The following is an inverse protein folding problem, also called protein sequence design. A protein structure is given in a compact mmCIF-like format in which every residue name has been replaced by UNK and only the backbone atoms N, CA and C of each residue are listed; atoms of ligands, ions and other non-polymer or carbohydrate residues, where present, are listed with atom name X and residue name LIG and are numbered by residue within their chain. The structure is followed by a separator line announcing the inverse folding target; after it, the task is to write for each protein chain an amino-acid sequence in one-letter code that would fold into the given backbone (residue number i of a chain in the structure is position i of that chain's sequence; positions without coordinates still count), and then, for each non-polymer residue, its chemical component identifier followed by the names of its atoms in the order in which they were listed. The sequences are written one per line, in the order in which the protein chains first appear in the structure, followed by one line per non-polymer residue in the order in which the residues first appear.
data_IF_462578327346
#
_entry.id   IF_462578327346
#
_cell.length_a   1.000
_cell.length_b   1.000
_cell.length_c   1.000
_cell.angle_alpha   90.00
_cell.angle_beta   90.00
_cell.angle_gamma   90.00
#
_symmetry.space_group_name_H-M   'P 1'
#
loop_
_entity.id
_entity.type
_entity.pdbx_description
1 polymer ?
#
# COMPACT_ATOMS: atom_id res chain seq x y z
N UNK A 1 -6.41 -24.18 -14.11
CA UNK A 1 -5.44 -24.22 -13.19
C UNK A 1 -6.45 -22.62 -12.65
N UNK A 2 -6.15 -22.87 -11.23
CA UNK A 2 -7.56 -22.12 -10.16
C UNK A 2 -7.60 -20.60 -10.50
N UNK A 3 -9.21 -20.47 -10.96
CA UNK A 3 -9.59 -19.10 -10.48
C UNK A 3 -9.63 -18.33 -9.21
N UNK A 4 -8.41 -17.89 -8.82
CA UNK A 4 -8.57 -17.28 -7.62
C UNK A 4 -9.36 -15.72 -7.72
N UNK A 5 -10.41 -15.87 -7.19
CA UNK A 5 -11.44 -14.77 -7.07
C UNK A 5 -10.89 -13.53 -6.92
N UNK A 6 -10.51 -12.55 -7.97
CA UNK A 6 -10.11 -12.10 -7.90
C UNK A 6 -10.37 -10.83 -6.50
N UNK A 7 -9.53 -10.64 -5.85
CA UNK A 7 -9.87 -9.88 -4.46
C UNK A 7 -10.22 -8.38 -4.76
N UNK A 8 -11.27 -8.28 -5.10
CA UNK A 8 -11.94 -6.28 -4.80
C UNK A 8 -11.46 -6.17 -3.67
N UNK A 9 -11.35 -4.66 -3.61
CA UNK A 9 -10.67 -3.57 -2.48
C UNK A 9 -12.66 -3.43 -2.11
N UNK A 10 -13.45 -2.98 -1.05
CA UNK A 10 -14.35 -2.54 -0.63
C UNK A 10 -14.53 -1.03 -1.42
N UNK A 11 -13.16 -0.49 -1.16
CA UNK A 11 -12.99 1.17 -1.67
C UNK A 11 -11.87 0.80 -2.76
N UNK A 12 -12.43 1.41 -4.12
CA UNK A 12 -11.41 1.23 -5.11
C UNK A 12 -10.42 2.04 -4.84
N UNK A 13 -8.83 2.57 -5.39
CA UNK A 13 -7.73 2.69 -5.65
C UNK A 13 -8.31 4.32 -6.54
N UNK A 14 -8.21 4.98 -5.59
CA UNK A 14 -8.67 6.58 -6.44
C UNK A 14 -7.95 7.94 -5.74
N UNK A 15 -8.18 9.13 -6.15
CA UNK A 15 -7.68 10.60 -6.19
C UNK A 15 -7.23 10.72 -4.60
N UNK A 16 -7.84 10.44 -3.32
CA UNK A 16 -7.42 10.29 -2.36
C UNK A 16 -5.73 9.35 -2.16
N UNK A 17 -5.44 8.71 -2.61
CA UNK A 17 -4.46 7.99 -2.27
C UNK A 17 -2.98 8.09 -2.67
N UNK A 18 -2.30 7.61 -2.50
CA UNK A 18 -0.78 8.14 -2.53
C UNK A 18 -0.24 6.81 -3.39
N UNK A 19 -0.06 7.12 -4.59
CA UNK A 19 0.06 6.42 -5.24
C UNK A 19 1.72 6.05 -6.00
N UNK A 20 2.45 5.24 -5.96
CA UNK A 20 3.45 5.00 -6.93
C UNK A 20 3.41 3.66 -7.75
N UNK A 21 4.34 3.93 -8.73
CA UNK A 21 4.14 3.34 -10.00
C UNK A 21 3.08 3.02 -10.94
N UNK A 22 2.84 2.35 -11.71
CA UNK A 22 1.89 2.33 -13.30
C UNK A 22 0.13 1.92 -12.59
N UNK A 23 -0.54 2.62 -13.06
CA UNK A 23 -2.21 2.52 -12.69
C UNK A 23 -2.32 1.07 -13.57
N UNK A 24 -1.90 0.30 -14.16
CA UNK A 24 -2.57 -0.39 -15.39
C UNK A 24 -1.12 -1.69 -14.55
N UNK A 25 -0.24 -1.71 -13.43
CA UNK A 25 0.20 -2.59 -13.54
C UNK A 25 -0.55 -3.77 -12.53
N UNK A 26 -0.07 -5.06 -13.23
CA UNK A 26 -0.34 -6.49 -12.66
C UNK A 26 -0.79 -6.84 -11.60
N UNK A 27 0.05 -6.06 -10.25
CA UNK A 27 0.11 -6.08 -8.98
C UNK A 27 -0.53 -4.72 -7.76
N UNK A 28 -1.35 -4.93 -7.37
CA UNK A 28 -1.20 -3.44 -6.63
C UNK A 28 -1.48 -3.88 -5.38
N UNK A 29 -0.38 -3.44 -4.35
CA UNK A 29 -0.40 -3.30 -3.04
C UNK A 29 -0.83 -2.42 -2.07
N UNK A 30 -1.98 -2.20 -1.74
CA UNK A 30 -2.63 -1.57 -0.90
C UNK A 30 -1.88 -1.93 0.99
N UNK A 31 -1.10 -0.49 1.31
CA UNK A 31 -0.53 -0.23 2.67
C UNK A 31 -1.87 0.65 3.50
N UNK A 32 -2.37 0.29 4.56
CA UNK A 32 -2.95 1.43 5.66
C UNK A 32 -1.60 1.39 6.44
N UNK A 33 -1.20 2.80 6.77
CA UNK A 33 -0.24 3.35 7.10
C UNK A 33 -0.39 4.37 8.71
N UNK A 34 0.52 4.96 9.52
CA UNK A 34 0.38 5.65 10.20
C UNK A 34 1.74 6.28 10.25
N UNK A 35 1.98 7.20 10.66
CA UNK A 35 3.54 7.48 10.31
C UNK A 35 3.95 7.61 11.39
N UNK A 36 3.58 7.40 13.05
CA UNK A 36 4.26 7.54 13.96
C UNK A 36 3.68 6.01 14.77
N UNK A 37 3.45 4.77 13.66
CA UNK A 37 3.81 3.60 14.05
C UNK A 37 5.31 2.93 13.65
N UNK A 38 5.61 2.63 14.68
CA UNK A 38 7.02 2.03 14.45
C UNK A 38 7.05 1.06 13.60
N UNK A 39 6.03 0.11 14.02
CA UNK A 39 6.12 -1.49 12.68
C UNK A 39 5.80 -0.40 11.20
N UNK A 40 4.40 0.36 11.06
CA UNK A 40 4.46 0.91 9.43
C UNK A 40 6.20 1.35 8.80
N UNK A 41 7.40 2.36 10.12
CA UNK A 41 8.49 2.52 9.64
C UNK A 41 9.06 1.13 9.34
N UNK A 42 9.26 -0.04 9.98
CA UNK A 42 10.09 -1.21 9.51
C UNK A 42 9.36 -1.65 8.54
N UNK A 43 8.26 -1.17 7.76
CA UNK A 43 7.74 -1.88 6.81
C UNK A 43 8.12 -1.64 4.99
N UNK A 44 9.13 0.03 5.28
CA UNK A 44 9.45 0.90 4.22
C UNK A 44 10.48 0.30 3.61
N UNK A 45 11.43 -0.14 4.10
CA UNK A 45 12.46 -0.90 3.00
C UNK A 45 12.31 -2.23 2.85
N UNK A 46 11.18 -3.00 2.82
CA UNK A 46 10.31 -3.97 2.07
C UNK A 46 9.85 -3.50 1.21
N UNK A 47 8.76 -2.47 1.68
CA UNK A 47 8.33 -1.49 0.35
C UNK A 47 9.20 -1.34 -0.56
N UNK A 48 10.20 -0.30 -0.57
CA UNK A 48 11.44 -0.46 -0.87
C UNK A 48 11.96 -1.33 -1.50
N UNK A 49 12.18 -2.88 -1.46
CA UNK A 49 12.83 -4.22 -2.16
C UNK A 49 11.85 -4.39 -2.89
N UNK A 50 10.71 -4.52 -2.92
CA UNK A 50 9.35 -5.08 -3.45
C UNK A 50 9.54 -4.00 -5.16
N UNK A 51 9.32 -2.55 -4.67
CA UNK A 51 9.64 -1.92 -5.98
C UNK A 51 10.55 -2.13 -6.83
N UNK A 52 11.37 -2.24 -6.06
CA UNK A 52 12.49 -2.93 -7.30
C UNK A 52 12.91 -4.11 -7.90
N UNK A 53 12.14 -4.78 -6.88
CA UNK A 53 12.05 -6.57 -7.79
C UNK A 53 11.14 -6.43 -8.80
N UNK A 54 9.85 -5.46 -8.70
CA UNK A 54 8.66 -5.43 -9.45
C UNK A 54 8.89 -4.93 -10.31
N UNK A 55 9.46 -3.40 -10.24
CA UNK A 55 9.73 -2.39 -11.05
C UNK A 55 8.16 -2.28 -11.45
N UNK A 56 7.87 -1.68 -13.20
CA UNK A 56 6.42 -1.70 -13.32
C UNK A 56 5.50 -2.44 -13.08
N UNK A 57 5.86 -3.80 -12.75
CA UNK A 57 4.94 -4.44 -12.07
C UNK A 57 4.08 -4.65 -11.25
N UNK A 58 4.61 -3.19 -10.64
CA UNK A 58 4.13 -3.19 -9.18
C UNK A 58 3.16 -1.57 -9.30
N UNK A 59 2.28 -1.76 -8.50
CA UNK A 59 1.30 -0.41 -8.21
C UNK A 59 1.42 -0.50 -7.10
N UNK A 60 2.29 0.57 -5.65
CA UNK A 60 2.11 0.58 -4.28
C UNK A 60 1.22 1.70 -4.32
N UNK A 61 0.47 1.78 -3.06
CA UNK A 61 -0.42 2.26 -2.55
C UNK A 61 -0.35 2.90 -0.87
N UNK A 62 -0.35 3.78 -0.41
CA UNK A 62 -0.29 4.43 0.61
C UNK A 62 -1.57 4.61 1.30
N UNK A 63 -2.38 4.16 2.22
CA UNK A 63 -3.69 4.99 2.93
C UNK A 63 -3.34 5.30 4.42
N UNK A 64 -3.58 6.71 4.40
CA UNK A 64 -3.73 7.15 5.83
C UNK A 64 -4.64 6.35 6.89
N UNK A 65 -3.68 5.69 7.76
CA UNK A 65 -4.87 5.44 8.93
C UNK A 65 -4.17 5.60 10.50
N UNK A 66 -5.03 6.62 10.66
CA UNK A 66 -4.36 7.00 11.71
C UNK A 66 -5.09 6.54 12.91
N UNK A 67 -4.14 6.45 14.11
CA UNK A 67 -3.93 4.92 14.90
C UNK A 67 -3.96 6.68 16.35
N UNK A 68 -5.14 7.19 16.32
CA UNK A 68 -5.39 8.21 17.44
C UNK A 68 -5.36 8.18 18.67
N UNK A 69 -5.70 6.98 18.93
CA UNK A 69 -5.85 6.33 20.05
C UNK A 69 -4.76 5.98 20.74
N UNK A 70 -3.64 5.68 20.01
CA UNK A 70 -2.22 4.94 20.62
C UNK A 70 -1.35 6.11 19.75
N UNK A 71 -1.29 7.10 18.90
CA UNK A 71 -0.44 8.16 18.76
C UNK A 71 -1.12 9.56 18.45
N UNK A 72 -0.25 10.48 19.20
CA UNK A 72 -0.88 11.55 19.21
C UNK A 72 -1.06 12.65 18.47
N UNK A 73 -0.38 12.62 17.03
CA UNK A 73 0.04 13.20 15.75
C UNK A 73 -0.22 12.45 14.47
N UNK A 74 -1.00 11.08 14.75
CA UNK A 74 -1.38 10.33 13.15
C UNK A 74 -2.27 11.17 12.23
#
# INVERSE_FOLDING_TARGET
MADAATAKLTLPVGERDHVQGPDDAPVTLVEYGDYECPYCRQVVPIIRDLQERFGDRLRYVFRHFPLSTAHPNA
#
